data_IF_650941902176
#
_entry.id   IF_650941902176
#
_cell.length_a   1.000
_cell.length_b   1.000
_cell.length_c   1.000
_cell.angle_alpha   90.00
_cell.angle_beta   90.00
_cell.angle_gamma   90.00
#
_symmetry.space_group_name_H-M   'P 1'
#
loop_
_entity.id
_entity.type
_entity.pdbx_description
1 polymer ?
#
# COMPACT_ATOMS: atom_id res chain seq x y z
N UNK A 1 -19.82 -9.88 -10.83
CA UNK A 1 -20.82 -10.52 -10.00
C UNK A 1 -20.81 -11.18 -8.71
N UNK A 2 -20.36 -10.37 -7.29
CA UNK A 2 -20.48 -11.71 -6.32
C UNK A 2 -21.77 -11.32 -5.31
N UNK A 3 -22.54 -12.43 -4.99
CA UNK A 3 -23.41 -11.91 -3.80
C UNK A 3 -22.71 -12.02 -2.62
N UNK A 4 -22.93 -11.19 -1.59
CA UNK A 4 -22.15 -11.01 -0.04
C UNK A 4 -23.53 -10.74 1.07
N UNK A 5 -23.84 -11.72 1.92
CA UNK A 5 -24.62 -11.71 3.13
C UNK A 5 -24.00 -11.72 4.16
N UNK A 6 -24.53 -10.56 4.81
CA UNK A 6 -23.61 -10.34 6.48
C UNK A 6 -24.55 -10.06 6.80
N UNK A 7 -24.32 -10.68 8.84
CA UNK A 7 -24.89 -10.83 10.02
C UNK A 7 -24.30 -9.49 10.52
N UNK A 8 -25.10 -8.16 10.61
CA UNK A 8 -24.66 -7.26 11.12
C UNK A 8 -25.77 -7.13 12.82
N UNK A 9 -24.85 -6.38 13.70
CA UNK A 9 -25.92 -5.89 14.96
C UNK A 9 -26.96 -5.02 14.42
N UNK A 10 -28.26 -4.89 14.85
CA UNK A 10 -29.34 -4.17 14.52
C UNK A 10 -29.16 -2.84 14.71
N UNK A 11 -28.42 -2.68 15.49
CA UNK A 11 -27.43 -1.07 16.20
C UNK A 11 -26.84 -0.72 15.04
N UNK A 12 -25.81 -1.37 14.77
CA UNK A 12 -24.69 -1.17 13.28
C UNK A 12 -25.57 -1.09 12.16
N UNK A 13 -26.70 -1.62 11.65
CA UNK A 13 -26.93 -1.73 10.35
C UNK A 13 -28.34 -0.47 10.09
N UNK A 14 -28.94 -0.10 11.17
CA UNK A 14 -29.61 0.97 10.99
C UNK A 14 -28.63 2.09 11.03
N UNK A 15 -27.45 2.39 11.58
CA UNK A 15 -26.33 3.66 11.35
C UNK A 15 -25.67 3.20 10.31
N UNK A 16 -25.38 1.81 9.71
CA UNK A 16 -24.65 2.17 8.71
C UNK A 16 -25.81 2.69 7.30
N UNK A 17 -26.92 1.69 7.11
CA UNK A 17 -28.18 2.08 6.22
C UNK A 17 -28.13 4.36 6.15
N UNK A 18 -28.30 4.63 7.54
CA UNK A 18 -28.48 6.05 8.15
C UNK A 18 -27.30 6.67 6.85
N UNK A 19 -26.38 6.50 7.04
CA UNK A 19 -25.17 6.51 6.10
C UNK A 19 -24.88 6.04 5.23
N UNK A 20 -26.00 5.45 4.45
CA UNK A 20 -26.14 5.04 3.23
C UNK A 20 -24.68 4.44 2.41
N UNK A 21 -24.47 3.41 3.72
CA UNK A 21 -23.15 2.61 3.33
C UNK A 21 -23.40 1.39 3.09
N UNK A 22 -25.04 0.85 2.98
CA UNK A 22 -25.23 -0.25 3.03
C UNK A 22 -25.86 -0.78 1.37
N UNK A 23 -25.34 0.86 0.64
CA UNK A 23 -25.55 0.40 -1.17
C UNK A 23 -24.58 -0.63 -1.86
N UNK A 24 -24.64 -1.11 -2.60
CA UNK A 24 -23.58 -1.97 -3.26
C UNK A 24 -22.18 -1.35 -3.56
N UNK A 25 -22.41 -0.15 -4.04
CA UNK A 25 -21.06 0.98 -4.56
C UNK A 25 -20.54 1.48 -3.27
N UNK A 26 -21.23 1.34 -2.18
CA UNK A 26 -20.83 1.39 -0.97
C UNK A 26 -19.61 0.80 -0.03
N UNK A 27 -20.11 -0.54 -0.35
CA UNK A 27 -19.92 -1.93 0.06
C UNK A 27 -18.92 -1.96 -0.63
N UNK A 28 -18.62 -1.96 -2.10
CA UNK A 28 -17.75 -1.93 -3.18
C UNK A 28 -16.39 -1.23 -2.58
N UNK A 29 -16.67 0.23 -2.53
CA UNK A 29 -15.47 1.09 -1.98
C UNK A 29 -14.88 0.61 -0.82
N UNK A 30 -16.00 0.48 0.25
CA UNK A 30 -15.18 0.10 1.60
C UNK A 30 -14.44 -1.34 1.18
N UNK A 31 -14.94 -2.13 0.64
CA UNK A 31 -14.10 -3.12 0.91
C UNK A 31 -12.65 -2.83 -0.70
N UNK A 32 -12.67 -1.99 -1.33
CA UNK A 32 -10.96 -1.92 -1.96
C UNK A 32 -10.54 -0.76 -0.87
N UNK A 33 -10.65 0.31 -0.17
CA UNK A 33 -10.13 0.58 0.58
C UNK A 33 -9.37 -0.09 1.74
N UNK A 34 -10.51 -1.14 1.85
CA UNK A 34 -9.87 -1.95 3.10
C UNK A 34 -8.60 -2.69 2.22
N UNK A 35 -8.78 -3.34 1.22
CA UNK A 35 -7.52 -4.34 0.75
C UNK A 35 -6.55 -3.56 0.21
N UNK A 36 -7.23 -2.14 -0.15
CA UNK A 36 -5.77 -1.12 -0.41
C UNK A 36 -4.81 -1.08 1.13
N UNK A 37 -5.65 -0.97 2.85
CA UNK A 37 -4.98 -0.38 3.51
C UNK A 37 -4.44 -2.09 4.03
N UNK A 38 -4.56 -3.26 3.61
CA UNK A 38 -4.33 -4.27 4.18
C UNK A 38 -2.69 -4.99 2.88
N UNK A 39 -2.83 -4.41 1.89
CA UNK A 39 -1.74 -4.81 0.59
C UNK A 39 -0.70 -3.69 1.32
N UNK A 40 -1.07 -1.94 1.25
CA UNK A 40 0.07 -1.37 1.76
C UNK A 40 0.86 -1.31 3.40
N UNK A 41 -0.11 -2.54 3.79
CA UNK A 41 0.76 -3.31 5.21
C UNK A 41 1.80 -4.42 4.99
N UNK A 42 0.98 -5.48 3.93
CA UNK A 42 1.90 -6.14 3.58
C UNK A 42 3.10 -6.60 2.72
N UNK A 43 3.16 -5.22 2.09
CA UNK A 43 4.11 -4.63 1.18
C UNK A 43 4.92 -3.73 1.92
N UNK A 44 4.76 -2.85 3.01
CA UNK A 44 5.59 -2.91 4.23
C UNK A 44 6.68 -4.00 4.39
N UNK A 45 5.62 -4.92 5.15
CA UNK A 45 6.28 -5.98 5.76
C UNK A 45 7.40 -6.89 4.86
N UNK A 46 7.07 -6.85 3.70
CA UNK A 46 7.43 -7.23 2.32
C UNK A 46 9.00 -6.37 2.52
N UNK A 47 8.89 -5.47 2.31
CA UNK A 47 10.01 -4.35 2.10
C UNK A 47 10.88 -4.75 3.10
N UNK A 48 10.63 -4.78 4.07
CA UNK A 48 11.45 -4.65 5.11
C UNK A 48 12.21 -5.96 6.00
N UNK A 49 11.48 -7.02 5.28
CA UNK A 49 12.16 -8.88 5.11
C UNK A 49 13.11 -8.17 4.16
N UNK A 50 12.57 -8.10 2.78
CA UNK A 50 13.55 -7.94 1.76
C UNK A 50 14.85 -6.84 2.04
N UNK A 51 14.68 -5.65 3.21
CA UNK A 51 15.85 -4.86 3.51
C UNK A 51 16.82 -5.59 4.37
N UNK A 52 16.00 -6.66 5.63
CA UNK A 52 16.79 -7.22 6.10
C UNK A 52 17.65 -8.46 5.96
N UNK A 53 17.26 -9.09 4.61
CA UNK A 53 18.10 -10.09 3.82
C UNK A 53 19.48 -9.46 3.24
N UNK A 54 19.58 -8.01 3.45
CA UNK A 54 20.67 -7.68 2.59
C UNK A 54 21.74 -7.55 3.22
N UNK A 55 23.05 -8.63 2.88
CA UNK A 55 24.31 -8.41 3.46
C UNK A 55 25.36 -7.61 2.87
N UNK A 56 25.89 -7.02 3.92
CA UNK A 56 27.00 -6.29 3.42
C UNK A 56 27.09 -5.06 4.80
N UNK A 57 28.43 -4.64 4.14
CA UNK A 57 28.60 -3.29 5.40
C UNK A 57 27.72 -1.95 4.50
N UNK A 58 27.38 -1.35 5.64
CA UNK A 58 26.77 -0.38 5.12
C UNK A 58 27.96 1.06 5.02
N UNK A 59 27.07 1.43 3.51
CA UNK A 59 28.15 2.07 2.68
C UNK A 59 28.19 3.64 3.53
N UNK A 60 28.86 4.53 3.35
CA UNK A 60 29.09 5.96 3.77
C UNK A 60 28.43 6.66 3.18
N UNK A 61 27.72 7.71 3.77
CA UNK A 61 27.16 8.38 3.53
C UNK A 61 27.72 10.08 1.98
N UNK A 62 29.03 9.21 1.92
CA UNK A 62 29.41 9.65 1.12
C UNK A 62 29.85 9.06 -0.67
N UNK A 63 29.94 7.76 -0.25
CA UNK A 63 29.56 6.93 -0.77
C UNK A 63 28.38 6.47 -1.40
N UNK A 64 27.39 6.69 -0.41
CA UNK A 64 26.05 6.61 -1.32
C UNK A 64 25.33 7.90 -1.91
N UNK A 65 26.41 9.37 -1.74
CA UNK A 65 26.43 10.41 -2.30
C UNK A 65 26.19 10.44 -3.98
N UNK A 66 27.77 9.89 -4.15
CA UNK A 66 28.48 9.51 -5.46
C UNK A 66 27.75 8.58 -5.97
N UNK A 67 27.34 7.52 -5.39
CA UNK A 67 25.92 6.48 -6.22
C UNK A 67 25.45 7.26 -7.04
N UNK A 68 24.36 7.84 -6.15
CA UNK A 68 23.34 8.90 -6.51
C UNK A 68 23.66 9.84 -8.10
N UNK A 69 24.57 10.34 -7.87
CA UNK A 69 24.83 11.23 -8.44
C UNK A 69 25.36 10.94 -10.20
N UNK A 70 26.21 9.60 -9.63
CA UNK A 70 26.58 8.77 -11.17
C UNK A 70 25.31 8.25 -12.00
N UNK A 71 23.97 7.63 -11.40
CA UNK A 71 23.05 7.23 -11.38
C UNK A 71 21.79 8.02 -11.99
N UNK A 72 22.41 9.25 -11.36
CA UNK A 72 21.40 10.56 -12.37
C UNK A 72 22.05 10.79 -13.74
N UNK A 73 23.46 11.02 -13.39
CA UNK A 73 23.82 11.29 -14.63
C UNK A 73 23.85 10.40 -15.72
N UNK A 74 23.70 8.79 -15.92
CA UNK A 74 23.14 8.07 -16.39
C UNK A 74 21.80 8.17 -17.13
N UNK A 75 20.74 8.54 -15.93
CA UNK A 75 19.58 8.72 -16.33
C UNK A 75 19.22 10.26 -17.07
N UNK A 76 19.96 11.01 -17.31
CA UNK A 76 19.82 12.14 -17.80
C UNK A 76 20.74 11.84 -19.44
N UNK A 77 21.88 11.48 -19.42
CA UNK A 77 22.24 10.92 -20.91
C UNK A 77 21.38 10.00 -21.59
N UNK A 78 20.90 9.15 -21.40
CA UNK A 78 19.64 8.29 -21.92
C UNK A 78 18.52 9.40 -22.20
N UNK A 79 18.63 10.70 -21.62
CA UNK A 79 17.02 11.08 -22.18
C UNK A 79 17.49 12.13 -23.08
N UNK A 80 18.86 12.07 -23.61
CA UNK A 80 19.26 13.07 -24.69
C UNK A 80 19.32 12.25 -25.78
#
# INVERSE_FOLDING_TARGET
MATLEINLPDSLAKEAEQAGLLTSEAIAKLLREAMERRHGIDELFAAMDRMAAVEGEPMTEDEIQAEIEAARAERRARRR
#
